data_IF_428537981948
#
_entry.id   IF_428537981948
#
_cell.length_a   1.000
_cell.length_b   1.000
_cell.length_c   1.000
_cell.angle_alpha   90.00
_cell.angle_beta   90.00
_cell.angle_gamma   90.00
#
_symmetry.space_group_name_H-M   'P 1'
#
loop_
_entity.id
_entity.type
_entity.pdbx_description
1 polymer ?
#
# COMPACT_ATOMS: atom_id res chain seq x y z
N UNK A 1 -43.95 22.65 4.63
CA UNK A 1 -43.19 21.63 4.55
C UNK A 1 -41.96 21.87 5.68
N UNK A 2 -42.30 21.89 6.97
CA UNK A 2 -41.07 21.98 7.42
C UNK A 2 -40.34 21.03 7.73
N UNK A 3 -38.98 21.19 7.66
CA UNK A 3 -37.57 19.99 7.56
C UNK A 3 -37.45 19.33 8.64
N UNK A 4 -37.08 18.02 9.09
CA UNK A 4 -37.86 16.78 9.95
C UNK A 4 -36.30 16.60 10.24
N UNK A 5 -35.21 17.32 10.02
CA UNK A 5 -33.32 17.34 10.17
C UNK A 5 -33.31 17.65 11.45
N UNK A 6 -33.88 18.46 12.17
CA UNK A 6 -33.62 19.69 13.11
C UNK A 6 -33.88 18.98 14.41
N UNK A 7 -34.57 17.52 14.46
CA UNK A 7 -35.05 16.95 16.08
C UNK A 7 -34.80 15.93 16.20
N UNK A 8 -33.41 15.63 15.84
CA UNK A 8 -33.00 14.26 16.09
C UNK A 8 -31.64 14.84 17.15
N UNK A 9 -31.37 15.89 17.36
CA UNK A 9 -30.16 16.63 18.32
C UNK A 9 -30.92 17.08 19.51
N UNK A 10 -32.62 16.85 19.60
CA UNK A 10 -33.26 17.00 20.83
C UNK A 10 -33.33 16.05 21.57
N UNK A 11 -33.42 14.79 20.49
CA UNK A 11 -33.55 13.35 21.39
C UNK A 11 -32.35 13.01 22.47
N UNK A 12 -31.14 13.16 21.87
CA UNK A 12 -30.55 12.99 23.50
C UNK A 12 -30.47 12.95 24.31
N UNK A 13 -30.92 14.72 24.29
CA UNK A 13 -30.73 15.06 26.16
C UNK A 13 -32.30 14.53 27.14
N UNK A 14 -32.97 14.05 26.17
CA UNK A 14 -34.24 13.12 27.16
C UNK A 14 -34.14 11.45 27.83
N UNK A 15 -33.64 11.16 27.11
CA UNK A 15 -33.06 9.64 27.03
C UNK A 15 -32.45 10.11 28.28
N UNK A 16 -33.49 8.86 29.11
CA UNK A 16 -32.78 8.70 30.67
C UNK A 16 -31.45 8.08 30.75
N UNK A 17 -30.37 9.08 31.41
CA UNK A 17 -29.11 8.41 31.44
C UNK A 17 -29.16 7.05 32.67
N UNK A 18 -29.89 6.20 31.76
CA UNK A 18 -29.74 4.86 32.55
C UNK A 18 -28.32 4.50 31.93
N UNK A 19 -27.93 3.78 33.05
CA UNK A 19 -26.48 2.98 32.99
C UNK A 19 -26.53 1.78 31.94
N UNK A 20 -25.97 1.78 31.15
CA UNK A 20 -26.19 1.22 29.81
C UNK A 20 -26.60 -0.90 30.44
N UNK A 21 -27.59 -1.57 30.29
CA UNK A 21 -27.44 -2.68 30.37
C UNK A 21 -26.70 -3.52 30.00
N UNK A 22 -26.55 -4.67 31.21
CA UNK A 22 -26.04 -5.91 30.76
C UNK A 22 -25.82 -6.17 29.42
N UNK A 23 -27.17 -6.13 28.88
CA UNK A 23 -27.48 -7.21 27.57
C UNK A 23 -26.68 -5.39 26.54
N UNK A 24 -27.12 -4.75 26.84
CA UNK A 24 -26.40 -3.83 25.92
C UNK A 24 -25.23 -3.57 25.69
N UNK A 25 -24.13 -3.79 26.99
CA UNK A 25 -22.74 -3.69 27.23
C UNK A 25 -22.09 -5.14 26.37
N UNK A 26 -22.91 -6.43 26.44
CA UNK A 26 -22.23 -7.60 26.02
C UNK A 26 -22.34 -7.42 24.41
N UNK A 27 -23.73 -6.90 23.89
CA UNK A 27 -23.81 -6.89 22.45
C UNK A 27 -23.27 -5.65 21.84
N UNK A 28 -22.57 -4.50 22.54
CA UNK A 28 -21.10 -3.42 22.21
C UNK A 28 -20.13 -4.59 21.94
N UNK A 29 -19.48 -5.21 22.84
CA UNK A 29 -18.76 -5.55 22.68
C UNK A 29 -18.55 -6.71 21.55
N UNK A 30 -19.62 -7.58 21.39
CA UNK A 30 -19.99 -8.44 20.21
C UNK A 30 -19.88 -7.74 18.71
N UNK A 31 -20.68 -6.73 18.59
CA UNK A 31 -20.25 -5.50 17.83
C UNK A 31 -18.72 -5.10 17.37
N UNK A 32 -17.80 -5.08 18.07
CA UNK A 32 -16.79 -4.60 18.09
C UNK A 32 -15.38 -5.33 17.52
N UNK A 33 -16.25 -6.73 17.88
CA UNK A 33 -14.89 -8.17 17.51
C UNK A 33 -15.72 -8.14 16.36
N UNK A 34 -16.48 -8.24 15.24
CA UNK A 34 -16.55 -8.73 14.20
C UNK A 34 -16.40 -7.59 12.69
N UNK A 35 -15.67 -6.56 12.87
CA UNK A 35 -15.14 -5.86 11.74
C UNK A 35 -13.95 -5.16 11.49
N UNK A 36 -12.87 -5.62 12.26
CA UNK A 36 -11.56 -5.53 12.31
C UNK A 36 -10.90 -6.76 12.28
N UNK A 37 -10.63 -7.60 11.19
CA UNK A 37 -9.46 -7.81 10.77
C UNK A 37 -9.63 -7.59 8.91
N UNK A 38 -8.87 -6.56 8.83
CA UNK A 38 -8.23 -5.92 7.79
C UNK A 38 -7.75 -6.97 6.92
N UNK A 39 -7.91 -7.33 5.78
CA UNK A 39 -7.64 -8.67 5.60
C UNK A 39 -6.40 -8.99 4.87
N UNK A 40 -5.67 -9.55 5.25
CA UNK A 40 -3.93 -10.23 4.70
C UNK A 40 -3.73 -10.36 3.55
N UNK A 41 -5.33 -10.70 2.74
CA UNK A 41 -5.42 -11.46 1.88
C UNK A 41 -4.48 -10.51 -0.17
N UNK A 42 -4.69 -8.90 0.56
CA UNK A 42 -3.66 -8.27 -0.11
C UNK A 42 -2.56 -8.46 -0.53
N UNK A 43 -1.50 -8.26 0.61
CA UNK A 43 -0.32 -8.69 1.71
C UNK A 43 0.09 -9.92 0.59
N UNK A 44 -0.49 -11.00 0.21
CA UNK A 44 -0.41 -12.41 0.13
C UNK A 44 -0.36 -12.29 -1.99
N UNK A 45 -0.80 -11.32 -2.54
CA UNK A 45 -1.29 -11.40 -4.08
C UNK A 45 -0.28 -10.71 -4.05
N UNK A 46 0.93 -9.25 -3.87
CA UNK A 46 2.23 -9.04 -4.04
C UNK A 46 3.03 -9.98 -3.99
N UNK A 47 2.83 -10.42 -2.67
CA UNK A 47 4.26 -11.18 -2.83
C UNK A 47 4.35 -11.93 -4.04
N UNK A 48 3.29 -12.46 -4.05
CA UNK A 48 3.14 -13.72 -5.55
C UNK A 48 3.55 -12.64 -6.74
N UNK A 49 2.90 -11.44 -6.89
CA UNK A 49 3.48 -10.66 -7.84
C UNK A 49 4.67 -10.42 -8.10
N UNK A 50 5.68 -9.99 -6.84
CA UNK A 50 6.85 -10.13 -6.83
C UNK A 50 7.80 -11.36 -7.06
N UNK A 51 7.38 -12.52 -6.56
CA UNK A 51 8.09 -13.66 -7.03
C UNK A 51 8.22 -13.90 -8.21
N UNK A 52 6.74 -13.47 -9.22
CA UNK A 52 6.47 -14.01 -10.43
C UNK A 52 7.27 -12.89 -10.97
N UNK A 53 7.38 -11.45 -10.80
CA UNK A 53 7.79 -10.77 -11.86
C UNK A 53 9.77 -11.13 -11.16
N UNK A 54 9.80 -11.79 -10.37
CA UNK A 54 11.93 -11.99 -10.20
C UNK A 54 12.07 -13.15 -11.21
N UNK A 55 11.20 -14.39 -11.16
CA UNK A 55 11.16 -15.24 -11.97
C UNK A 55 11.46 -14.96 -13.59
N UNK A 56 10.33 -14.32 -13.88
CA UNK A 56 10.55 -13.52 -15.24
C UNK A 56 12.01 -13.13 -15.49
N UNK A 57 12.36 -12.30 -14.35
CA UNK A 57 13.74 -11.94 -14.70
C UNK A 57 14.54 -12.98 -14.78
N UNK A 58 14.89 -13.76 -13.77
CA UNK A 58 16.06 -14.46 -13.58
C UNK A 58 16.18 -15.49 -14.66
N UNK A 59 14.90 -15.60 -15.59
CA UNK A 59 14.56 -16.52 -16.74
C UNK A 59 15.04 -16.27 -17.69
N UNK A 60 14.98 -14.48 -18.00
CA UNK A 60 15.35 -13.30 -19.04
C UNK A 60 16.84 -13.49 -18.97
N UNK A 61 17.36 -13.51 -17.57
CA UNK A 61 18.47 -13.20 -17.68
C UNK A 61 19.70 -14.14 -18.08
N UNK A 62 19.18 -15.38 -17.52
CA UNK A 62 19.80 -16.49 -18.33
C UNK A 62 20.10 -16.49 -19.99
N UNK A 63 19.82 -16.04 -20.70
CA UNK A 63 19.32 -15.96 -22.19
C UNK A 63 20.87 -14.85 -22.47
N UNK A 64 21.67 -14.90 -22.72
CA UNK A 64 22.47 -14.26 -22.84
C UNK A 64 22.40 -13.34 -24.24
N UNK A 65 22.51 -12.70 -24.16
CA UNK A 65 22.18 -11.13 -24.84
C UNK A 65 23.02 -10.13 -24.30
N UNK A 66 24.34 -10.15 -25.12
CA UNK A 66 25.01 -9.35 -24.16
C UNK A 66 25.12 -7.57 -24.10
N UNK A 67 23.97 -7.18 -25.28
CA UNK A 67 23.71 -5.99 -25.19
C UNK A 67 22.21 -5.65 -24.71
N UNK A 68 21.12 -6.88 -24.52
CA UNK A 68 19.57 -6.57 -24.31
C UNK A 68 20.04 -6.45 -22.62
N UNK A 69 20.70 -7.60 -21.82
CA UNK A 69 20.48 -7.38 -20.41
C UNK A 69 20.62 -6.28 -19.30
N UNK A 70 21.26 -4.89 -20.40
CA UNK A 70 20.89 -3.83 -19.30
C UNK A 70 19.24 -3.02 -19.73
N UNK A 71 18.95 -3.37 -20.54
CA UNK A 71 17.52 -2.49 -21.53
C UNK A 71 16.67 -3.62 -20.62
N UNK A 72 16.96 -4.79 -20.45
CA UNK A 72 15.97 -5.74 -19.68
C UNK A 72 15.75 -5.64 -18.11
N UNK A 73 17.05 -5.22 -17.51
CA UNK A 73 16.91 -5.16 -15.91
C UNK A 73 16.69 -3.75 -15.71
N UNK A 74 16.78 -2.70 -16.32
CA UNK A 74 16.31 -1.26 -16.29
C UNK A 74 14.93 -1.65 -16.36
N UNK A 75 14.03 -2.13 -17.18
CA UNK A 75 12.40 -2.17 -17.49
C UNK A 75 12.32 -3.01 -16.47
N UNK A 76 12.82 -4.36 -15.81
CA UNK A 76 12.22 -4.69 -14.72
C UNK A 76 12.36 -4.45 -13.64
N UNK A 77 13.58 -3.65 -13.19
CA UNK A 77 13.59 -2.65 -12.21
C UNK A 77 12.36 -1.16 -11.93
N UNK A 78 11.74 -0.61 -13.25
CA UNK A 78 10.95 0.16 -13.34
C UNK A 78 9.51 -0.63 -13.18
N UNK A 79 9.25 -1.80 -13.10
CA UNK A 79 8.11 -2.47 -13.15
C UNK A 79 8.26 -2.62 -11.57
N UNK A 80 9.27 -3.32 -11.09
CA UNK A 80 9.00 -3.54 -9.32
C UNK A 80 9.06 -2.53 -8.80
N UNK A 81 9.33 -1.09 -9.06
CA UNK A 81 9.00 -0.12 -8.24
C UNK A 81 7.86 0.60 -8.50
N UNK A 82 7.12 0.44 -10.01
CA UNK A 82 5.63 0.62 -10.14
C UNK A 82 5.24 -0.25 -9.49
N UNK A 83 5.31 -0.88 -9.31
CA UNK A 83 4.42 -2.04 -8.16
C UNK A 83 4.50 -2.02 -6.76
N UNK A 84 5.71 -1.55 -6.18
CA UNK A 84 6.05 -0.75 -4.90
C UNK A 84 5.08 0.49 -4.70
N UNK A 85 5.05 1.79 -5.30
CA UNK A 85 4.32 2.70 -5.86
C UNK A 85 2.82 2.29 -5.41
N UNK A 86 2.30 1.48 -6.74
CA UNK A 86 1.16 1.28 -6.82
C UNK A 86 0.41 0.65 -5.34
N UNK A 87 1.11 0.03 -5.20
CA UNK A 87 0.59 -1.04 -3.87
C UNK A 87 0.82 0.16 -2.15
N UNK A 88 1.98 0.67 -2.22
CA UNK A 88 1.75 1.88 -1.47
C UNK A 88 0.64 2.87 -1.30
N UNK A 89 0.44 2.99 -2.49
CA UNK A 89 -1.20 3.82 -2.94
C UNK A 89 -2.38 3.56 -2.37
N UNK A 90 -2.42 1.96 -2.32
CA UNK A 90 -3.56 1.48 -2.05
C UNK A 90 -3.61 0.27 -0.54
N UNK A 91 -3.16 0.61 0.20
CA UNK A 91 -2.65 0.04 1.50
C UNK A 91 -2.24 0.82 2.57
N UNK A 92 -2.47 2.10 2.04
CA UNK A 92 -2.60 2.81 3.32
C UNK A 92 -3.40 4.36 3.22
N UNK A 93 -4.14 4.57 3.39
CA UNK A 93 -5.29 5.38 4.14
C UNK A 93 -4.08 5.15 5.70
N UNK A 94 -3.24 6.65 6.10
CA UNK A 94 -3.67 7.30 7.43
C UNK A 94 -2.28 7.33 8.18
N UNK A 95 -0.70 6.47 7.60
CA UNK A 95 0.27 7.11 8.00
C UNK A 95 1.34 7.98 7.08
N UNK A 96 1.15 9.50 7.02
CA UNK A 96 2.42 9.55 5.83
C UNK A 96 3.80 9.51 6.17
N UNK A 97 3.95 8.71 7.04
CA UNK A 97 5.82 7.91 6.88
C UNK A 97 6.30 7.42 5.96
N UNK A 98 5.30 6.43 5.68
CA UNK A 98 5.28 5.26 4.45
C UNK A 98 5.49 6.40 3.46
N UNK A 99 4.63 7.50 3.06
CA UNK A 99 4.49 8.36 1.50
C UNK A 99 6.16 8.67 1.80
N UNK A 100 6.82 9.00 2.74
CA UNK A 100 7.91 9.61 2.73
C UNK A 100 9.14 8.83 2.29
N UNK A 101 8.86 7.17 3.15
CA UNK A 101 9.38 6.22 2.73
C UNK A 101 9.85 5.84 1.35
N UNK A 102 8.16 5.79 0.34
CA UNK A 102 8.35 5.93 -1.05
C UNK A 102 9.47 6.68 -1.59
N UNK A 103 9.02 8.01 -1.25
CA UNK A 103 9.61 9.05 -2.08
C UNK A 103 10.98 9.38 -1.84
N UNK A 104 11.63 9.14 -0.82
CA UNK A 104 13.15 8.43 -0.39
C UNK A 104 13.94 7.71 -1.06
N UNK A 105 13.05 6.06 -1.06
CA UNK A 105 13.36 4.94 -2.31
C UNK A 105 13.41 5.94 -3.14
N UNK A 106 12.92 5.97 -3.49
CA UNK A 106 12.34 6.18 -5.23
C UNK A 106 12.97 7.39 -5.82
N UNK A 107 13.63 8.37 -4.97
CA UNK A 107 15.28 9.38 -5.36
C UNK A 107 16.40 8.71 -5.41
N UNK A 108 16.46 7.82 -4.72
CA UNK A 108 17.81 7.15 -4.17
C UNK A 108 17.62 6.19 -5.69
N UNK A 109 16.89 5.46 -6.24
CA UNK A 109 16.58 4.58 -7.09
C UNK A 109 17.46 5.08 -8.54
N UNK A 110 16.59 6.61 -8.59
CA UNK A 110 17.13 7.53 -9.54
C UNK A 110 18.30 8.13 -9.58
N UNK A 111 19.02 8.07 -8.39
CA UNK A 111 20.71 8.73 -8.19
C UNK A 111 21.35 7.31 -8.70
N UNK A 112 21.14 6.18 -8.91
CA UNK A 112 21.37 5.15 -8.77
C UNK A 112 21.92 4.83 -10.61
N UNK A 113 20.28 4.89 -11.06
CA UNK A 113 20.42 4.75 -12.14
C UNK A 113 21.71 6.32 -13.02
N UNK A 114 21.45 7.53 -12.83
CA UNK A 114 22.14 8.38 -13.05
C UNK A 114 23.41 8.40 -13.09
N UNK A 115 23.97 7.81 -11.47
CA UNK A 115 25.31 7.34 -11.04
C UNK A 115 25.30 6.23 -12.19
N UNK A 116 25.58 5.77 -12.10
CA UNK A 116 25.44 3.92 -13.01
C UNK A 116 25.67 4.44 -14.43
N UNK A 117 25.10 5.29 -15.10
CA UNK A 117 25.24 5.81 -16.64
C UNK A 117 26.32 6.63 -16.55
N UNK A 118 26.29 7.40 -15.73
CA UNK A 118 27.42 8.24 -15.76
C UNK A 118 28.67 7.56 -15.52
N UNK A 119 28.99 6.65 -14.15
CA UNK A 119 29.81 5.45 -14.39
C UNK A 119 30.44 4.97 -15.96
N UNK A 120 29.12 4.48 -16.65
CA UNK A 120 29.43 3.81 -17.97
C UNK A 120 29.99 4.45 -18.96
N UNK A 121 29.55 5.65 -18.84
CA UNK A 121 29.70 6.79 -20.04
C UNK A 121 31.65 7.53 -20.05
N UNK A 122 31.96 7.49 -18.19
CA UNK A 122 33.12 8.12 -18.24
C UNK A 122 33.92 6.98 -18.15
N UNK A 123 33.71 5.97 -18.43
CA UNK A 123 34.19 4.53 -18.30
C UNK A 123 34.56 4.37 -19.70
N UNK A 124 35.04 5.75 -20.49
CA UNK A 124 35.45 5.55 -22.17
C UNK A 124 36.71 6.57 -22.24
#
# INVERSE_FOLDING_TARGET
MPDTKNTEHLNYSEKNFDPPTEEDFLNSLSDKNAHQEAGFGTYILIWLGLISLTAITVALAGINLAGLTVITALAIAIIKSSLVANYFMHIKFDAPIFKIFIAVSLIIFVLMIVLTFFDLIFRN
#
